data_IF_495767476121
#
_entry.id   IF_495767476121
#
_cell.length_a   1.000
_cell.length_b   1.000
_cell.length_c   1.000
_cell.angle_alpha   90.00
_cell.angle_beta   90.00
_cell.angle_gamma   90.00
#
_symmetry.space_group_name_H-M   'P 1'
#
loop_
_entity.id
_entity.type
_entity.pdbx_description
1 polymer ?
#
# COMPACT_ATOMS: atom_id res chain seq x y z
N UNK A 1 -10.96 1.42 -6.96
CA UNK A 1 -12.25 0.55 -7.94
C UNK A 1 -13.70 1.34 -7.46
N UNK A 2 -13.89 2.27 -8.15
CA UNK A 2 -15.66 3.08 -8.15
C UNK A 2 -16.41 2.00 -8.90
N UNK A 3 -17.28 1.50 -8.11
CA UNK A 3 -18.82 1.20 -9.15
C UNK A 3 -18.91 2.74 -9.72
N UNK A 4 -18.90 2.71 -11.10
CA UNK A 4 -18.97 3.95 -11.73
C UNK A 4 -20.05 3.68 -13.38
N UNK A 5 -20.26 4.63 -13.97
CA UNK A 5 -21.65 4.85 -15.19
C UNK A 5 -21.86 6.22 -15.13
N UNK A 6 -21.51 6.34 -16.35
CA UNK A 6 -21.06 7.67 -17.24
C UNK A 6 -19.99 8.54 -16.68
N UNK A 7 -19.00 7.85 -16.29
CA UNK A 7 -17.69 8.91 -15.34
C UNK A 7 -18.59 9.15 -14.08
N UNK A 8 -19.75 8.82 -13.73
CA UNK A 8 -20.19 9.39 -12.81
C UNK A 8 -19.67 7.77 -11.41
N UNK A 9 -19.84 8.18 -10.14
CA UNK A 9 -19.35 7.69 -9.00
C UNK A 9 -20.80 7.18 -8.67
N UNK A 10 -21.18 5.73 -8.63
CA UNK A 10 -22.48 5.39 -8.22
C UNK A 10 -22.44 4.46 -6.64
N UNK A 11 -20.77 4.29 -6.43
CA UNK A 11 -20.40 3.29 -4.82
C UNK A 11 -18.91 3.12 -5.06
N UNK A 12 -18.74 3.00 -4.05
CA UNK A 12 -17.30 1.76 -3.38
C UNK A 12 -17.50 0.30 -3.57
N UNK A 13 -16.39 -0.30 -4.53
CA UNK A 13 -16.34 -1.58 -4.38
C UNK A 13 -15.35 -1.84 -3.44
N UNK A 14 -16.12 -3.03 -2.68
CA UNK A 14 -15.18 -3.23 -1.12
C UNK A 14 -14.12 -4.06 -1.19
N UNK A 15 -13.20 -4.55 -0.57
CA UNK A 15 -12.75 -6.10 -0.70
C UNK A 15 -13.28 -7.41 -0.89
N UNK A 16 -14.62 -7.50 -0.36
CA UNK A 16 -15.86 -8.49 -0.05
C UNK A 16 -16.14 -8.63 -1.77
N UNK A 17 -16.49 -7.38 -2.22
CA UNK A 17 -16.82 -7.63 -3.72
C UNK A 17 -15.97 -7.57 -4.63
N UNK A 18 -14.43 -7.84 -4.34
CA UNK A 18 -13.58 -8.08 -5.25
C UNK A 18 -12.79 -9.67 -4.77
N UNK A 19 -13.50 -10.02 -3.46
CA UNK A 19 -12.86 -11.59 -3.09
C UNK A 19 -13.61 -12.44 -4.55
N UNK A 20 -12.90 -13.02 -4.65
CA UNK A 20 -13.29 -14.25 -5.93
C UNK A 20 -14.12 -15.48 -4.70
N UNK A 21 -15.02 -15.57 -5.15
CA UNK A 21 -15.81 -17.01 -4.60
C UNK A 21 -15.46 -17.92 -4.99
N UNK A 22 -14.49 -18.52 -3.71
CA UNK A 22 -13.87 -19.72 -4.11
C UNK A 22 -14.41 -21.09 -3.22
N UNK A 23 -16.17 -20.94 -3.82
CA UNK A 23 -16.92 -21.64 -3.56
C UNK A 23 -17.28 -22.88 -4.24
N UNK A 24 -17.09 -23.05 -5.84
CA UNK A 24 -16.68 -23.52 -6.54
C UNK A 24 -15.11 -23.95 -7.31
N UNK A 25 -14.84 -24.78 -7.56
CA UNK A 25 -13.27 -25.20 -8.08
C UNK A 25 -13.36 -25.10 -9.60
N UNK A 26 -13.86 -24.21 -10.41
CA UNK A 26 -13.84 -24.64 -11.67
C UNK A 26 -12.98 -22.91 -12.05
N UNK A 27 -11.74 -23.35 -13.18
CA UNK A 27 -11.05 -22.08 -13.48
C UNK A 27 -10.87 -21.37 -14.71
N UNK A 28 -11.62 -20.25 -15.36
CA UNK A 28 -11.47 -19.64 -15.91
C UNK A 28 -11.18 -18.49 -15.97
N UNK A 29 -9.68 -17.86 -15.89
CA UNK A 29 -9.32 -17.01 -15.50
C UNK A 29 -9.13 -15.58 -16.67
N UNK A 30 -10.08 -14.63 -17.15
CA UNK A 30 -10.10 -13.72 -17.65
C UNK A 30 -9.39 -12.42 -17.39
N UNK A 31 -7.76 -12.81 -17.24
CA UNK A 31 -6.72 -11.44 -16.91
C UNK A 31 -7.73 -10.60 -17.34
N UNK A 32 -7.29 -9.40 -16.84
CA UNK A 32 -7.27 -7.69 -17.23
C UNK A 32 -5.79 -7.54 -17.33
N UNK A 33 -5.03 -7.05 -18.87
CA UNK A 33 -4.30 -7.41 -19.38
C UNK A 33 -3.76 -6.22 -19.42
N UNK A 34 -2.52 -6.30 -18.39
CA UNK A 34 -2.11 -4.69 -17.52
C UNK A 34 -0.33 -5.26 -18.46
N UNK A 35 -0.10 -4.20 -19.86
CA UNK A 35 1.41 -4.11 -20.24
C UNK A 35 2.22 -4.40 -18.62
N UNK A 36 3.45 -5.06 -19.27
CA UNK A 36 4.54 -5.27 -18.75
C UNK A 36 5.96 -4.27 -19.59
N UNK A 37 5.95 -3.40 -18.85
CA UNK A 37 7.27 -2.42 -19.06
C UNK A 37 8.34 -2.92 -18.53
N UNK A 38 9.62 -3.19 -18.77
CA UNK A 38 10.83 -3.66 -18.24
C UNK A 38 11.45 -2.27 -17.81
N UNK A 39 12.21 -2.43 -16.83
CA UNK A 39 12.99 -1.40 -16.22
C UNK A 39 14.50 -0.89 -16.93
N UNK A 40 14.15 0.47 -17.07
CA UNK A 40 15.53 0.81 -18.26
C UNK A 40 15.78 1.80 -17.17
N UNK A 41 17.15 1.43 -16.11
CA UNK A 41 18.02 2.19 -15.59
C UNK A 41 18.63 3.17 -16.43
N UNK A 42 19.24 4.17 -15.97
CA UNK A 42 20.32 5.55 -16.88
C UNK A 42 21.64 4.79 -16.80
N UNK A 43 21.80 5.03 -18.48
CA UNK A 43 23.13 5.08 -18.58
C UNK A 43 23.96 6.19 -18.22
N UNK A 44 24.95 6.23 -17.82
CA UNK A 44 26.04 8.04 -17.56
C UNK A 44 26.77 7.54 -18.49
N UNK A 45 27.21 7.84 -19.41
CA UNK A 45 27.94 7.64 -20.62
C UNK A 45 28.24 9.35 -21.14
N UNK A 46 29.35 9.22 -21.13
CA UNK A 46 29.94 10.82 -21.86
C UNK A 46 30.31 11.16 -23.11
N UNK A 47 30.08 12.09 -23.79
CA UNK A 47 30.00 12.52 -25.28
C UNK A 47 32.06 12.61 -25.38
N UNK A 48 32.22 11.95 -27.00
CA UNK A 48 33.21 12.22 -27.33
C UNK A 48 33.85 11.67 -28.79
N UNK A 49 33.50 12.20 -29.99
CA UNK A 49 33.67 12.13 -30.87
C UNK A 49 34.18 11.08 -31.64
N UNK A 50 35.00 11.28 -33.36
CA UNK A 50 34.92 10.27 -34.25
C UNK A 50 36.19 10.29 -34.57
N UNK A 51 36.97 8.28 -34.51
CA UNK A 51 37.15 8.31 -35.72
C UNK A 51 37.33 6.34 -35.88
N UNK A 52 37.71 6.13 -37.54
CA UNK A 52 37.83 4.94 -38.02
C UNK A 52 38.88 4.91 -39.60
N UNK A 53 39.89 4.16 -39.52
CA UNK A 53 39.89 2.71 -39.80
C UNK A 53 41.32 1.85 -39.25
N UNK A 54 41.41 0.73 -39.32
CA UNK A 54 42.58 0.21 -39.49
C UNK A 54 42.59 -1.18 -39.08
N UNK A 55 42.92 -1.87 -39.88
CA UNK A 55 43.91 -3.22 -40.23
C UNK A 55 43.85 -4.42 -39.12
N UNK A 56 43.20 -5.53 -40.28
CA UNK A 56 43.76 -6.67 -40.04
C UNK A 56 44.67 -7.87 -39.31
N UNK A 57 44.43 -9.09 -39.39
CA UNK A 57 45.15 -10.19 -39.19
C UNK A 57 45.15 -10.41 -37.66
N UNK A 58 44.59 -11.95 -37.34
CA UNK A 58 44.43 -13.04 -37.86
C UNK A 58 44.14 -13.93 -37.34
N UNK A 59 43.88 -15.31 -37.83
CA UNK A 59 43.77 -17.01 -37.59
C UNK A 59 44.98 -17.69 -36.73
N UNK A 60 45.07 -18.15 -35.74
CA UNK A 60 43.60 -19.41 -36.17
C UNK A 60 43.56 -20.29 -34.12
N UNK A 61 42.99 -21.62 -34.07
CA UNK A 61 42.36 -22.73 -34.95
C UNK A 61 41.63 -23.18 -33.59
N UNK A 62 41.22 -24.25 -34.03
CA UNK A 62 40.40 -25.42 -33.55
C UNK A 62 40.75 -26.91 -33.43
N UNK A 63 40.38 -28.01 -33.32
CA UNK A 63 39.23 -28.24 -32.71
C UNK A 63 39.21 -29.21 -31.67
N UNK A 64 38.47 -30.04 -31.13
CA UNK A 64 38.05 -31.36 -30.37
C UNK A 64 38.01 -31.31 -28.63
N UNK A 65 37.52 -32.04 -27.77
CA UNK A 65 36.12 -32.71 -28.28
C UNK A 65 35.97 -34.24 -27.63
N UNK A 66 35.54 -34.26 -26.79
CA UNK A 66 34.54 -35.50 -25.92
C UNK A 66 33.84 -34.85 -25.18
N UNK A 67 32.56 -35.53 -24.30
CA UNK A 67 31.89 -35.88 -23.39
C UNK A 67 32.38 -37.35 -23.03
N UNK A 68 32.05 -37.49 -21.91
CA UNK A 68 31.27 -38.71 -21.20
C UNK A 68 30.26 -38.43 -20.57
N UNK A 69 29.15 -39.18 -20.73
CA UNK A 69 27.67 -39.14 -19.55
C UNK A 69 28.10 -40.51 -18.88
N UNK A 70 28.00 -40.35 -17.39
CA UNK A 70 27.57 -41.31 -16.70
C UNK A 70 26.58 -41.10 -15.42
N UNK A 71 25.82 -41.75 -15.38
CA UNK A 71 24.60 -40.94 -14.16
C UNK A 71 24.40 -42.39 -12.84
N UNK A 72 24.26 -41.77 -11.77
CA UNK A 72 23.82 -43.11 -10.93
C UNK A 72 23.44 -42.03 -9.37
N UNK A 73 21.93 -41.89 -9.25
CA UNK A 73 21.56 -41.95 -7.82
C UNK A 73 22.07 -41.70 -6.65
N UNK A 74 21.74 -40.47 -5.96
CA UNK A 74 20.42 -40.81 -4.48
C UNK A 74 20.36 -39.59 -3.95
N UNK A 75 19.00 -39.79 -3.06
CA UNK A 75 18.88 -39.15 -2.10
C UNK A 75 18.09 -37.62 -2.25
N UNK A 76 17.25 -37.57 -2.80
CA UNK A 76 15.94 -36.94 -2.04
C UNK A 76 15.95 -35.59 -0.99
N UNK A 77 16.05 -34.68 -1.59
CA UNK A 77 15.87 -33.82 -0.67
C UNK A 77 14.77 -32.81 -0.95
N UNK A 78 12.90 -33.39 -0.38
CA UNK A 78 11.86 -32.68 -1.08
C UNK A 78 11.21 -31.39 -0.31
N UNK A 79 11.88 -30.85 -1.49
CA UNK A 79 11.66 -29.00 -1.53
C UNK A 79 10.47 -28.98 -1.76
N UNK A 80 9.47 -29.33 -1.35
CA UNK A 80 8.26 -28.49 -0.81
C UNK A 80 7.94 -27.33 -0.40
N UNK A 81 8.27 -26.39 -1.30
CA UNK A 81 8.20 -25.07 -1.63
C UNK A 81 6.57 -24.55 -1.78
N UNK A 82 6.03 -24.73 -0.54
CA UNK A 82 4.18 -24.31 -1.13
C UNK A 82 4.10 -22.98 -1.84
N UNK A 83 3.58 -22.68 -2.94
CA UNK A 83 3.29 -21.66 -3.48
C UNK A 83 3.19 -20.51 -2.80
N UNK A 84 4.40 -19.65 -2.46
CA UNK A 84 4.08 -18.30 -1.99
C UNK A 84 2.85 -17.55 -2.72
N UNK A 85 1.60 -18.18 -2.55
CA UNK A 85 0.74 -16.86 -3.17
C UNK A 85 0.59 -15.46 -2.43
N UNK A 86 1.22 -14.65 -3.51
CA UNK A 86 1.43 -13.06 -3.04
C UNK A 86 -0.33 -12.99 -3.04
N UNK A 87 -0.40 -12.19 -1.89
CA UNK A 87 -1.99 -12.03 -1.61
C UNK A 87 -2.07 -10.27 -1.90
N UNK A 88 -3.40 -10.70 -2.58
CA UNK A 88 -3.55 -9.86 -3.93
C UNK A 88 -3.54 -8.43 -3.15
N UNK A 89 -3.00 -7.40 -3.91
CA UNK A 89 -3.58 -6.00 -3.38
C UNK A 89 -4.73 -5.47 -3.77
N UNK A 90 -5.79 -6.48 -3.25
CA UNK A 90 -7.30 -6.07 -3.14
C UNK A 90 -7.43 -4.55 -2.01
N UNK A 91 -7.77 -3.63 -2.95
CA UNK A 91 -8.56 -2.46 -2.23
C UNK A 91 -8.32 -0.95 -2.73
N UNK A 92 -9.51 -0.49 -2.50
CA UNK A 92 -9.61 1.41 -3.51
C UNK A 92 -8.54 1.43 -2.93
N UNK A 93 -7.33 2.05 -3.83
CA UNK A 93 -6.64 3.34 -3.09
C UNK A 93 -7.08 4.18 -2.35
N UNK A 94 -7.89 4.83 -2.56
CA UNK A 94 -8.50 6.13 -2.19
C UNK A 94 -8.70 6.05 -0.09
N UNK A 95 -9.09 4.28 -0.20
CA UNK A 95 -9.18 4.08 1.02
C UNK A 95 -8.53 2.85 1.51
N UNK A 96 -7.57 2.08 0.73
CA UNK A 96 -6.26 1.35 1.37
C UNK A 96 -5.85 2.21 2.63
N UNK A 97 -5.42 1.28 3.98
CA UNK A 97 -4.28 1.69 4.63
C UNK A 97 -3.30 2.07 4.68
N UNK A 98 -2.35 3.11 4.99
CA UNK A 98 -1.11 3.47 4.47
C UNK A 98 -0.10 2.28 4.67
N UNK A 99 -0.34 1.38 5.99
CA UNK A 99 0.35 0.14 5.45
C UNK A 99 0.30 -0.82 4.39
N UNK A 100 -0.15 -1.08 3.46
CA UNK A 100 -1.12 -1.86 2.67
C UNK A 100 -0.74 -0.62 1.31
N UNK A 101 -0.56 0.65 1.07
CA UNK A 101 -0.03 1.40 0.37
C UNK A 101 1.87 1.44 -0.17
N UNK A 102 2.06 1.09 1.14
CA UNK A 102 3.69 0.76 1.00
C UNK A 102 4.54 -0.12 -0.13
N UNK A 103 5.59 0.32 -0.98
CA UNK A 103 5.93 -0.71 -1.42
C UNK A 103 6.91 -1.79 -1.06
N UNK A 104 6.92 -3.21 -1.40
CA UNK A 104 7.33 -4.30 -1.26
C UNK A 104 6.24 -5.35 -0.72
N UNK A 105 6.57 -6.75 0.10
CA UNK A 105 5.35 -7.42 0.41
C UNK A 105 4.06 -6.56 1.29
N UNK A 106 3.02 -6.92 0.61
CA UNK A 106 1.84 -6.73 1.84
C UNK A 106 1.81 -7.22 3.13
N UNK A 107 1.93 -6.37 4.15
CA UNK A 107 1.35 -7.06 5.37
C UNK A 107 0.70 -7.55 6.19
N UNK A 108 0.46 -8.51 7.08
CA UNK A 108 -0.45 -9.29 7.27
C UNK A 108 -1.96 -7.78 7.72
N UNK A 109 -2.77 -8.09 7.36
CA UNK A 109 -4.14 -7.37 7.58
C UNK A 109 -4.58 -7.31 8.70
N UNK A 110 -4.54 -6.06 9.55
CA UNK A 110 -4.89 -5.89 10.99
C UNK A 110 -6.18 -4.85 11.15
N UNK A 111 -6.91 -4.87 11.91
CA UNK A 111 -8.17 -4.45 12.37
C UNK A 111 -7.83 -2.96 12.55
N UNK A 112 -7.13 -2.50 12.51
CA UNK A 112 -6.60 -0.78 12.87
C UNK A 112 -6.17 -0.91 10.81
N UNK A 113 -6.25 -0.77 10.22
CA UNK A 113 -6.03 -0.85 8.53
C UNK A 113 -7.64 -1.18 8.32
N UNK A 114 -8.43 -1.90 8.65
CA UNK A 114 -10.35 -1.49 8.77
C UNK A 114 -11.06 0.02 9.12
N UNK A 115 -10.18 -0.02 10.17
CA UNK A 115 -10.43 1.32 10.99
C UNK A 115 -9.69 2.91 9.97
N UNK A 116 -8.45 2.89 9.33
CA UNK A 116 -8.19 3.39 8.78
C UNK A 116 -8.77 3.69 7.72
N UNK A 117 -8.74 2.80 7.12
CA UNK A 117 -9.75 2.72 5.27
C UNK A 117 -11.64 3.38 5.79
N UNK A 118 -12.03 3.06 7.07
CA UNK A 118 -13.40 3.92 7.00
C UNK A 118 -13.03 5.29 7.62
N UNK A 119 -11.84 5.74 7.99
CA UNK A 119 -11.31 6.83 8.14
C UNK A 119 -10.92 7.76 7.07
N UNK A 120 -10.47 7.06 5.70
CA UNK A 120 -10.57 7.64 4.48
C UNK A 120 -11.77 7.64 3.74
N UNK A 121 -12.64 6.66 3.73
CA UNK A 121 -13.87 6.94 3.64
C UNK A 121 -14.46 8.24 3.89
N UNK A 122 -14.79 8.40 5.51
CA UNK A 122 -15.62 9.64 5.79
C UNK A 122 -14.79 11.04 6.13
N UNK A 123 -13.50 11.07 5.63
CA UNK A 123 -12.53 12.24 5.17
C UNK A 123 -13.18 12.11 3.42
N UNK A 124 -13.42 11.31 3.11
CA UNK A 124 -13.83 11.95 1.83
C UNK A 124 -15.07 12.17 1.28
N UNK A 125 -15.98 11.05 2.15
CA UNK A 125 -17.66 11.94 2.59
C UNK A 125 -17.62 13.25 2.69
N UNK A 126 -16.85 13.99 3.82
CA UNK A 126 -16.84 15.07 4.09
C UNK A 126 -16.14 16.31 3.45
N UNK A 127 -15.32 16.08 2.79
CA UNK A 127 -14.34 16.92 1.85
C UNK A 127 -15.26 16.78 0.06
N UNK A 128 -15.39 15.69 -0.33
CA UNK A 128 -15.98 15.81 -1.80
C UNK A 128 -17.67 15.14 -1.86
N UNK A 129 -18.16 14.96 -1.07
CA UNK A 129 -19.62 14.96 -1.19
C UNK A 129 -20.33 16.18 -0.96
N UNK A 130 -21.38 16.39 -1.63
CA UNK A 130 -22.41 17.45 -2.08
C UNK A 130 -23.48 17.47 -1.94
N UNK A 131 -24.10 17.22 -0.36
CA UNK A 131 -25.37 16.62 -0.37
C UNK A 131 -26.53 17.29 -1.01
N UNK A 132 -26.47 18.45 -1.63
CA UNK A 132 -27.21 19.47 -2.44
C UNK A 132 -27.45 18.71 -4.16
N UNK A 133 -26.79 18.68 -4.34
CA UNK A 133 -26.18 17.65 -5.71
C UNK A 133 -26.37 15.94 -5.97
N UNK A 134 -25.92 15.80 -4.59
CA UNK A 134 -26.11 14.14 -4.27
C UNK A 134 -25.11 13.57 -5.16
N UNK A 135 -23.82 14.78 -5.47
CA UNK A 135 -22.48 13.76 -6.29
C UNK A 135 -21.67 13.75 -5.29
N UNK A 136 -20.40 12.74 -5.95
CA UNK A 136 -19.04 13.06 -4.86
C UNK A 136 -17.98 13.89 -6.13
N UNK A 137 -17.25 15.04 -5.56
CA UNK A 137 -16.02 15.17 -6.47
C UNK A 137 -14.99 14.07 -6.24
N UNK A 138 -13.63 14.71 -6.63
CA UNK A 138 -12.44 13.47 -6.68
C UNK A 138 -11.82 14.17 -6.22
N UNK A 139 -10.89 13.88 -4.66
CA UNK A 139 -9.21 13.82 -4.13
C UNK A 139 -8.85 12.94 -5.24
N UNK A 140 -8.18 14.09 -6.02
CA UNK A 140 -7.36 13.60 -6.92
C UNK A 140 -5.89 12.54 -6.58
N UNK A 141 -5.21 13.70 -5.97
CA UNK A 141 -3.92 13.02 -5.24
C UNK A 141 -4.49 11.57 -4.84
N UNK A 142 -5.26 11.12 -4.35
CA UNK A 142 -5.87 9.78 -4.05
C UNK A 142 -6.11 8.55 -4.84
N UNK A 143 -6.62 9.56 -6.26
CA UNK A 143 -6.77 8.86 -7.01
C UNK A 143 -6.16 8.85 -8.34
N UNK A 144 -4.82 7.92 -7.72
CA UNK A 144 -4.16 7.81 -8.97
C UNK A 144 -3.59 6.25 -8.72
N UNK A 145 -3.38 5.92 -10.71
CA UNK A 145 -2.57 4.66 -10.69
C UNK A 145 -1.54 3.95 -10.15
N UNK A 146 -0.69 4.37 -9.61
CA UNK A 146 0.32 4.52 -8.51
C UNK A 146 -0.14 3.85 -7.52
N UNK A 147 -0.65 3.08 -6.77
CA UNK A 147 -0.59 2.83 -5.03
C UNK A 147 0.31 3.86 -4.36
N UNK A 148 1.58 3.83 -5.14
CA UNK A 148 2.75 4.10 -4.13
C UNK A 148 2.92 5.76 -4.14
N UNK A 149 2.27 6.43 -4.92
CA UNK A 149 1.62 8.15 -5.52
C UNK A 149 0.80 7.92 -4.37
N UNK A 150 -0.08 7.47 -4.27
CA UNK A 150 -1.64 7.49 -3.11
C UNK A 150 -1.15 7.69 -1.71
N UNK A 151 -0.20 6.61 -1.71
CA UNK A 151 0.47 6.52 -0.21
C UNK A 151 1.00 7.63 0.14
N UNK A 152 2.15 8.26 -0.76
CA UNK A 152 2.89 8.99 -0.50
C UNK A 152 1.95 10.57 -0.23
N UNK A 153 0.87 10.82 -0.95
CA UNK A 153 0.08 11.94 -0.92
C UNK A 153 -0.65 12.04 0.33
N UNK A 154 -0.92 10.40 1.14
CA UNK A 154 -2.00 10.26 2.02
C UNK A 154 -0.98 10.40 3.83
N UNK A 155 0.60 10.27 3.31
CA UNK A 155 1.49 10.00 3.79
C UNK A 155 1.73 11.65 4.36
N UNK A 156 1.65 12.54 3.28
CA UNK A 156 1.83 14.21 3.47
C UNK A 156 0.27 14.95 3.82
N UNK A 157 -1.12 14.25 3.82
CA UNK A 157 -2.20 14.27 4.68
C UNK A 157 -2.05 14.12 5.75
N UNK A 158 -1.85 12.95 6.57
CA UNK A 158 -1.21 12.86 8.04
C UNK A 158 -0.44 13.81 8.26
N UNK A 159 0.59 14.10 7.94
CA UNK A 159 1.68 14.54 8.20
C UNK A 159 2.36 16.34 8.36
N UNK A 160 1.40 16.88 7.16
CA UNK A 160 1.41 18.01 7.00
C UNK A 160 -0.26 18.57 7.12
N UNK A 161 -0.23 19.92 7.95
CA UNK A 161 -1.65 20.27 8.64
C UNK A 161 -1.97 21.11 7.21
N UNK A 162 -1.15 21.41 6.64
CA UNK A 162 -1.84 22.42 5.43
C UNK A 162 -2.13 21.48 4.47
N UNK A 163 -1.75 20.39 3.83
CA UNK A 163 -2.05 19.08 2.96
C UNK A 163 -3.48 18.67 3.73
N UNK A 164 -4.03 18.24 5.09
CA UNK A 164 -4.99 18.27 5.45
C UNK A 164 -6.29 19.45 5.52
N UNK A 165 -5.55 20.93 5.24
CA UNK A 165 -6.41 21.73 4.89
C UNK A 165 -6.85 21.78 3.44
N UNK A 166 -5.86 21.62 2.86
CA UNK A 166 -6.08 21.64 1.08
C UNK A 166 -7.15 20.22 1.06
N UNK A 167 -7.33 19.26 1.72
CA UNK A 167 -7.73 18.15 1.43
C UNK A 167 -9.48 18.63 1.71
N UNK A 168 -9.40 19.21 2.91
CA UNK A 168 -10.87 19.48 2.97
C UNK A 168 -11.21 20.89 2.61
N UNK A 169 -10.84 21.79 2.16
CA UNK A 169 -10.88 22.88 1.64
C UNK A 169 -12.21 23.27 1.10
N UNK A 170 -12.78 22.56 0.28
CA UNK A 170 -13.85 21.98 -0.40
C UNK A 170 -15.40 21.64 0.45
N UNK A 171 -14.96 21.30 1.37
CA UNK A 171 -15.94 20.75 2.23
C UNK A 171 -17.30 21.67 2.35
N UNK A 172 -18.54 20.85 2.18
CA UNK A 172 -19.85 21.74 2.17
C UNK A 172 -19.83 22.01 3.73
N UNK A 173 -20.79 22.87 4.12
CA UNK A 173 -20.71 23.93 4.96
C UNK A 173 -21.81 23.40 5.94
N UNK A 174 -22.46 21.49 5.96
CA UNK A 174 -22.47 20.33 6.93
C UNK A 174 -21.71 19.82 7.59
N UNK A 175 -20.86 19.84 7.13
CA UNK A 175 -19.58 18.62 6.51
C UNK A 175 -18.23 19.52 7.89
N UNK A 176 -18.28 21.33 7.58
CA UNK A 176 -17.23 22.52 8.37
C UNK A 176 -16.97 21.83 9.20
N UNK A 177 -18.11 21.15 10.24
CA UNK A 177 -18.10 21.38 12.22
C UNK A 177 -17.28 19.79 12.15
N UNK A 178 -16.90 18.94 11.08
CA UNK A 178 -16.40 17.67 11.54
C UNK A 178 -14.57 18.10 11.06
N UNK A 179 -14.20 18.71 10.06
CA UNK A 179 -12.71 19.13 10.14
C UNK A 179 -12.38 20.66 10.38
N UNK A 180 -13.20 21.48 11.38
CA UNK A 180 -12.71 22.41 12.02
C UNK A 180 -11.88 22.02 12.98
N UNK A 181 -10.81 23.29 13.74
CA UNK A 181 -10.04 22.52 14.60
C UNK A 181 -10.55 21.98 15.82
N UNK A 182 -10.77 20.81 16.45
CA UNK A 182 -11.12 19.88 17.67
C UNK A 182 -12.43 19.12 17.03
N UNK A 183 -12.95 19.35 15.64
CA UNK A 183 -13.83 18.79 14.85
C UNK A 183 -13.41 17.42 14.94
N UNK A 184 -14.49 16.40 14.23
CA UNK A 184 -14.30 14.48 14.88
C UNK A 184 -13.34 14.34 13.85
N UNK A 185 -12.76 14.78 12.49
CA UNK A 185 -12.14 14.22 11.59
C UNK A 185 -11.17 14.52 11.62
N UNK A 186 -10.54 16.12 12.26
CA UNK A 186 -9.46 16.27 13.21
C UNK A 186 -8.87 15.53 14.41
N UNK A 187 -9.87 14.88 15.07
CA UNK A 187 -9.40 14.25 15.98
C UNK A 187 -8.95 12.55 15.58
N UNK A 188 -9.68 12.16 14.41
CA UNK A 188 -9.23 10.58 14.17
C UNK A 188 -7.92 11.07 13.20
N UNK A 189 -7.88 12.50 12.41
CA UNK A 189 -6.51 12.62 12.02
C UNK A 189 -5.58 12.65 12.39
N UNK A 190 -5.72 13.53 14.09
CA UNK A 190 -4.79 12.97 14.90
C UNK A 190 -4.21 11.44 15.69
N UNK A 191 -5.00 10.63 15.24
CA UNK A 191 -5.07 9.05 16.06
C UNK A 191 -4.07 8.59 14.68
N UNK A 192 -4.42 9.00 13.40
CA UNK A 192 -3.82 8.42 12.35
C UNK A 192 -2.06 8.59 11.94
N UNK A 193 -2.20 10.35 12.57
CA UNK A 193 -0.72 11.11 12.40
C UNK A 193 0.00 10.20 13.49
N UNK A 194 -0.27 9.56 14.47
CA UNK A 194 0.54 8.70 15.59
C UNK A 194 0.84 7.70 15.45
N UNK A 195 -0.14 6.75 14.16
CA UNK A 195 0.17 5.40 13.65
C UNK A 195 1.28 5.48 12.64
N UNK A 196 1.27 6.33 11.97
CA UNK A 196 2.07 6.52 10.88
C UNK A 196 3.59 7.25 11.25
N UNK A 197 3.75 8.11 12.56
CA UNK A 197 5.21 8.34 13.73
C UNK A 197 5.56 7.18 13.99
N UNK A 198 4.39 6.60 14.40
CA UNK A 198 4.78 4.96 15.15
C UNK A 198 5.76 4.23 14.08
N UNK A 199 5.10 3.90 12.92
CA UNK A 199 6.01 3.37 11.60
C UNK A 199 7.15 4.14 11.23
N UNK A 200 7.19 5.21 11.44
CA UNK A 200 8.46 6.33 10.94
C UNK A 200 9.60 6.17 12.12
N UNK A 201 9.13 5.56 13.13
CA UNK A 201 9.81 4.99 14.53
C UNK A 201 10.31 3.75 14.05
N UNK A 202 9.66 2.83 13.74
CA UNK A 202 9.93 1.45 13.41
C UNK A 202 11.12 1.05 11.89
N UNK A 203 10.70 1.91 10.87
CA UNK A 203 11.39 1.92 10.00
C UNK A 203 13.04 2.85 9.97
N UNK A 204 13.07 3.73 11.26
CA UNK A 204 14.16 4.11 11.99
C UNK A 204 15.23 3.05 11.84
N UNK A 205 14.82 2.22 12.82
CA UNK A 205 15.70 1.43 13.31
C UNK A 205 15.64 0.14 12.17
N UNK A 206 14.53 -0.52 11.81
CA UNK A 206 14.75 -1.41 10.50
C UNK A 206 15.65 -0.22 9.50
N UNK A 207 16.19 0.63 9.35
CA UNK A 207 17.10 0.91 8.28
C UNK A 207 18.45 1.04 9.01
N UNK A 208 18.79 0.64 10.06
CA UNK A 208 20.27 0.36 10.98
C UNK A 208 21.18 -1.01 10.78
N UNK A 209 19.68 -2.28 10.63
CA UNK A 209 19.99 -3.39 9.69
C UNK A 209 20.67 -3.66 8.93
N UNK A 210 20.75 -2.74 7.40
CA UNK A 210 21.36 -2.64 6.53
C UNK A 210 22.72 -1.72 7.01
N UNK A 211 23.50 -1.92 7.57
CA UNK A 211 24.31 -1.02 8.47
C UNK A 211 25.14 -2.01 9.72
N UNK A 212 24.47 -2.92 10.54
CA UNK A 212 24.62 -3.46 11.47
C UNK A 212 23.74 -4.43 11.39
N UNK A 213 24.32 -5.62 12.10
CA UNK A 213 22.68 -6.33 12.63
C UNK A 213 22.29 -6.10 13.44
N UNK A 214 20.62 -6.05 14.29
CA UNK A 214 20.07 -5.10 14.91
C UNK A 214 20.17 -6.23 15.86
N UNK A 215 20.66 -5.37 17.28
CA UNK A 215 20.74 -6.40 18.96
C UNK A 215 18.89 -5.97 19.26
N UNK A 216 19.25 -6.82 20.50
CA UNK A 216 17.97 -7.31 21.04
C UNK A 216 17.26 -5.86 22.09
N UNK A 217 18.21 -5.47 21.93
CA UNK A 217 16.88 -3.63 22.30
C UNK A 217 16.35 -3.50 21.15
N UNK A 218 16.67 -2.94 19.86
CA UNK A 218 16.70 -2.60 18.49
C UNK A 218 15.16 -3.54 17.95
N UNK A 219 15.26 -4.91 18.40
CA UNK A 219 14.13 -5.39 17.85
C UNK A 219 13.49 -5.25 18.50
N UNK A 220 13.28 -5.27 20.57
CA UNK A 220 12.23 -4.99 21.29
C UNK A 220 11.75 -3.86 21.16
N UNK A 221 12.58 -2.60 20.90
CA UNK A 221 12.12 -0.92 20.33
C UNK A 221 10.70 -1.55 18.98
N UNK A 222 11.30 -2.66 18.08
CA UNK A 222 10.46 -2.50 16.98
C UNK A 222 8.89 -3.19 17.21
N UNK A 223 9.18 -4.31 17.88
CA UNK A 223 7.98 -4.71 18.66
C UNK A 223 7.06 -4.10 19.28
N UNK A 224 7.61 -3.71 20.02
CA UNK A 224 6.96 -2.45 21.05
C UNK A 224 6.31 -1.09 20.30
N UNK A 225 7.13 -0.88 19.44
CA UNK A 225 6.82 0.20 18.65
C UNK A 225 5.32 0.06 17.40
N UNK A 226 5.35 -1.35 17.14
CA UNK A 226 4.19 -2.02 16.39
C UNK A 226 2.96 -2.43 17.21
N UNK A 227 3.30 -2.89 18.52
CA UNK A 227 2.03 -3.05 19.53
C UNK A 227 1.82 -1.87 19.71
N UNK A 228 2.35 -0.72 20.09
CA UNK A 228 2.12 0.92 20.33
C UNK A 228 1.07 1.13 19.06
N UNK A 229 1.64 0.93 17.97
CA UNK A 229 0.47 1.35 17.15
C UNK A 229 -0.80 0.58 17.19
N UNK A 230 -0.51 -0.74 17.22
CA UNK A 230 -1.95 -1.45 17.19
C UNK A 230 -2.85 -0.83 18.14
N UNK A 231 -2.35 -0.76 19.74
CA UNK A 231 -2.87 -0.30 20.88
C UNK A 231 -3.47 1.25 20.73
N UNK A 232 -3.15 2.49 19.74
CA UNK A 232 -3.33 3.36 19.10
C UNK A 232 -4.71 3.32 18.69
N UNK A 233 -4.96 2.51 17.74
CA UNK A 233 -6.08 2.38 16.84
C UNK A 233 -6.92 1.11 17.10
N UNK A 234 -7.41 0.60 18.17
CA UNK A 234 -8.40 0.06 18.80
C UNK A 234 -9.82 0.64 18.84
N UNK A 235 -10.99 -0.38 18.39
CA UNK A 235 -12.33 -0.21 18.38
C UNK A 235 -12.71 0.67 19.42
N UNK A 236 -12.45 0.56 20.68
CA UNK A 236 -12.79 1.30 21.90
C UNK A 236 -13.15 2.98 21.59
N UNK A 237 -10.88 3.49 21.51
CA UNK A 237 -10.50 3.97 21.03
C UNK A 237 -11.44 5.33 19.97
N UNK A 238 -11.42 3.92 19.14
CA UNK A 238 -12.52 4.61 18.14
C UNK A 238 -13.60 5.22 17.78
N UNK A 239 -14.17 4.61 18.48
CA UNK A 239 -15.56 4.61 19.38
C UNK A 239 -16.02 6.25 19.89
N UNK A 240 -14.95 6.41 21.11
CA UNK A 240 -14.37 7.01 21.93
C UNK A 240 -13.60 8.52 21.10
N UNK A 241 -13.34 8.40 20.22
CA UNK A 241 -13.50 9.78 19.28
C UNK A 241 -14.26 9.96 18.60
N UNK A 242 -15.29 9.34 17.91
CA UNK A 242 -16.84 9.19 17.27
C UNK A 242 -17.94 9.88 18.37
N UNK A 243 -17.50 9.85 19.70
CA UNK A 243 -18.63 9.96 20.39
C UNK A 243 -19.96 8.98 20.48
N UNK A 244 -19.36 7.64 19.52
CA UNK A 244 -20.54 6.76 19.65
C UNK A 244 -20.87 5.67 20.96
N UNK A 245 -21.86 4.93 20.98
CA UNK A 245 -21.47 3.79 22.35
C UNK A 245 -20.77 2.56 21.73
N UNK A 246 -19.99 1.82 22.06
CA UNK A 246 -19.35 0.59 21.53
C UNK A 246 -20.90 -0.59 21.45
N UNK A 247 -20.85 -1.31 20.13
CA UNK A 247 -21.27 -2.29 19.65
C UNK A 247 -21.22 -3.30 20.45
N UNK A 248 -21.02 -3.67 21.88
CA UNK A 248 -20.81 -4.29 22.75
C UNK A 248 -22.30 -6.14 22.41
N UNK A 249 -21.52 -6.68 21.96
CA UNK A 249 -22.53 -8.03 21.82
C UNK A 249 -22.89 -8.35 23.18
N UNK A 250 -24.68 -7.93 23.15
CA UNK A 250 -25.11 -8.48 24.54
C UNK A 250 -24.96 -10.00 25.37
N UNK A 251 -24.24 -10.30 26.19
CA UNK A 251 -24.37 -11.86 26.88
C UNK A 251 -25.33 -12.07 26.75
N UNK A 252 -26.04 -13.37 26.51
CA UNK A 252 -26.65 -14.20 25.96
C UNK A 252 -26.55 -15.48 26.79
#
# INVERSE_FOLDING_TARGET
MWYMEDEKVLGVLCDRDLAADYSNGDVTVRAAHVPHEPDSAPEAGTDSDKSKPGSRNGRTDEPDGKSPEQGGTSQRASQSEAPVQARYRTGTGPFMAMDLLRPGLPPLHKYRHDLESFFYLYIYAAAAYNPVQKVFGNILQWQHESLVNVGHNKRQFLRNWNEFQSVVAHAHEDFKPLVAQGGLLVRLWLLFTQVEEGFARFKSIERMEGLAPLNEDQLSQMEATEKERDELATYSKFMGVLQAPEDMPKET
#
